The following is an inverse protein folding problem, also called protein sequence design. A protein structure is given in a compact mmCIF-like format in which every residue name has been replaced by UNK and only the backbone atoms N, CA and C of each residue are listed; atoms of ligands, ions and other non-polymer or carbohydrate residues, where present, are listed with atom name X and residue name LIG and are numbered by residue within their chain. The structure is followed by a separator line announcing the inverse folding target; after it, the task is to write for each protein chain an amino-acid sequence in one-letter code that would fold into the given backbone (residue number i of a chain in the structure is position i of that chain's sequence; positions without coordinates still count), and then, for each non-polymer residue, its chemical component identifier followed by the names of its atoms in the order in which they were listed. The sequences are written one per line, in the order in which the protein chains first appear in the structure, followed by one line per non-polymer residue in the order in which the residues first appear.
data_IF_045291991965
#
_entry.id   IF_045291991965
#
_cell.length_a   1.000
_cell.length_b   1.000
_cell.length_c   1.000
_cell.angle_alpha   90.00
_cell.angle_beta   90.00
_cell.angle_gamma   90.00
#
_symmetry.space_group_name_H-M   'P 1'
#
loop_
_entity.id
_entity.type
_entity.pdbx_description
1 polymer ?
#
# COMPACT_ATOMS: atom_id res chain seq x y z
N UNK A 1 8.96 3.72 0.11
CA UNK A 1 7.85 3.38 1.17
C UNK A 1 7.86 2.76 2.34
N UNK A 2 7.41 3.10 3.67
CA UNK A 2 7.10 2.68 4.95
C UNK A 2 8.54 3.07 5.77
N UNK A 3 8.55 4.30 5.29
CA UNK A 3 9.60 5.06 6.59
C UNK A 3 9.45 5.45 8.44
N UNK A 4 8.07 5.67 8.30
CA UNK A 4 7.71 6.59 8.93
C UNK A 4 6.80 5.32 10.20
N UNK A 5 7.50 4.05 10.37
CA UNK A 5 6.82 2.72 11.43
C UNK A 5 5.72 2.22 11.35
N UNK A 6 5.57 1.31 12.05
CA UNK A 6 4.18 0.71 11.12
C UNK A 6 2.98 1.57 11.83
N UNK A 7 1.91 1.11 10.88
CA UNK A 7 0.57 2.19 10.46
C UNK A 7 -0.03 2.10 9.35
N UNK A 8 -1.04 2.75 9.46
CA UNK A 8 -2.11 3.07 7.80
C UNK A 8 -1.85 4.25 7.04
N UNK A 9 -1.08 5.39 8.22
CA UNK A 9 -0.36 6.20 7.13
C UNK A 9 0.15 6.23 5.57
N UNK A 10 0.10 7.25 4.88
CA UNK A 10 0.54 7.33 3.70
C UNK A 10 2.13 6.75 3.09
N UNK A 11 2.44 7.28 4.29
CA UNK A 11 3.86 6.80 4.74
C UNK A 11 4.67 5.35 5.34
N UNK A 12 3.12 4.65 5.93
CA UNK A 12 3.75 3.48 6.83
C UNK A 12 3.16 2.66 5.65
N UNK A 13 3.18 1.62 6.71
CA UNK A 13 2.49 0.29 6.34
C UNK A 13 2.50 -0.74 7.58
N UNK A 14 1.65 -1.27 7.22
CA UNK A 14 1.89 -3.12 8.43
C UNK A 14 1.92 -4.77 8.15
N UNK A 15 2.27 -5.06 8.28
CA UNK A 15 2.69 -6.28 8.14
C UNK A 15 2.61 -6.31 6.28
N UNK A 16 3.40 -5.85 5.56
CA UNK A 16 3.37 -5.57 4.12
C UNK A 16 3.93 -7.46 3.67
N UNK A 17 3.28 -7.57 2.58
CA UNK A 17 3.53 -9.06 2.21
C UNK A 17 4.00 -9.38 1.42
N UNK A 18 3.91 -8.52 0.51
CA UNK A 18 4.80 -8.54 -1.15
C UNK A 18 5.00 -7.45 -1.37
N UNK A 19 5.85 -6.93 -2.37
CA UNK A 19 6.17 -6.13 -3.13
C UNK A 19 6.14 -5.76 -5.03
N UNK A 20 6.30 -5.24 -5.80
CA UNK A 20 7.04 -5.03 -6.99
C UNK A 20 7.00 -3.84 -7.21
N UNK A 21 8.07 -3.89 -8.04
CA UNK A 21 8.31 -2.97 -8.88
C UNK A 21 8.30 -2.71 -10.49
N UNK A 22 7.27 -1.49 -11.39
CA UNK A 22 7.05 -1.95 -12.74
C UNK A 22 8.41 -0.96 -13.64
N UNK A 23 8.21 -0.91 -14.99
CA UNK A 23 9.74 -0.75 -15.72
C UNK A 23 9.67 1.13 -15.38
N UNK A 24 8.75 2.08 -15.04
CA UNK A 24 8.93 3.26 -14.43
C UNK A 24 9.67 3.17 -13.00
N UNK A 25 10.20 2.40 -12.49
CA UNK A 25 10.01 2.24 -11.35
C UNK A 25 9.38 2.85 -9.97
N UNK A 26 7.95 2.42 -10.56
CA UNK A 26 6.97 2.70 -9.39
C UNK A 26 6.72 1.48 -8.28
N UNK A 27 6.72 1.40 -7.22
CA UNK A 27 6.52 0.21 -6.15
C UNK A 27 5.13 0.31 -5.86
N UNK A 28 4.97 -0.80 -5.74
CA UNK A 28 3.34 -1.34 -5.23
C UNK A 28 3.95 -2.45 -4.11
N UNK A 29 3.30 -2.03 -3.01
CA UNK A 29 3.54 -2.87 -1.83
C UNK A 29 1.95 -3.43 -1.49
N UNK A 30 1.94 -4.49 -1.10
CA UNK A 30 0.64 -5.55 -0.24
C UNK A 30 1.19 -4.99 0.87
N UNK A 31 -0.12 -4.34 1.63
CA UNK A 31 -0.05 -4.02 3.21
C UNK A 31 -0.82 -4.68 3.67
N UNK A 32 -0.42 -5.66 4.58
CA UNK A 32 -1.31 -6.73 4.71
C UNK A 32 -2.41 -6.55 5.69
N UNK A 33 -1.77 -6.04 6.59
CA UNK A 33 -2.94 -5.45 7.88
C UNK A 33 -3.65 -4.90 7.79
N UNK A 34 -3.49 -3.81 6.79
CA UNK A 34 -4.28 -2.78 6.54
C UNK A 34 -4.82 -2.76 5.38
N UNK A 35 -5.38 -3.75 4.37
CA UNK A 35 -5.92 -4.24 3.74
C UNK A 35 -6.06 -3.60 3.10
N UNK A 36 -4.69 -3.23 2.10
CA UNK A 36 -4.65 -2.05 0.80
C UNK A 36 -3.54 -2.44 -0.01
N UNK A 37 -4.00 -2.20 -0.70
CA UNK A 37 -2.18 -2.02 -1.90
C UNK A 37 -1.85 -0.60 -2.09
N UNK A 38 -1.01 -0.27 -1.56
CA UNK A 38 0.01 0.80 -1.66
C UNK A 38 0.50 1.36 -2.80
N UNK A 39 0.67 2.25 -3.68
CA UNK A 39 1.25 2.72 -4.63
C UNK A 39 2.46 3.88 -4.63
N UNK A 40 3.50 3.77 -4.86
CA UNK A 40 4.47 5.00 -4.62
C UNK A 40 5.32 5.04 -6.30
N UNK A 41 4.92 5.84 -6.69
CA UNK A 41 5.86 6.51 -8.31
C UNK A 41 6.98 6.75 -8.00
N UNK A 42 8.27 6.62 -8.73
CA UNK A 42 9.43 6.93 -8.71
C UNK A 42 9.95 8.21 -7.97
N UNK A 43 10.56 8.17 -6.95
CA UNK A 43 10.85 9.92 -6.52
C UNK A 43 9.79 10.46 -5.23
N UNK A 44 8.54 9.11 -5.14
CA UNK A 44 7.47 9.92 -4.20
C UNK A 44 8.01 9.73 -2.69
N UNK A 45 7.89 10.72 -1.87
CA UNK A 45 8.08 10.31 -0.41
C UNK A 45 6.53 10.36 0.43
N UNK A 46 5.24 10.09 -0.43
CA UNK A 46 4.36 9.19 0.12
C UNK A 46 3.78 8.67 -0.66
N UNK A 47 2.75 7.28 -0.51
CA UNK A 47 2.23 6.51 -1.52
C UNK A 47 0.95 7.31 -1.55
N UNK A 48 0.26 6.16 -2.48
CA UNK A 48 -1.52 6.36 -2.49
C UNK A 48 -2.10 4.74 -2.20
N UNK A 49 -3.28 4.57 -1.93
CA UNK A 49 -3.97 3.73 -1.65
C UNK A 49 -4.18 3.69 -3.24
N UNK A 50 -4.38 2.54 -3.67
CA UNK A 50 -5.06 2.50 -5.09
C UNK A 50 -5.77 0.96 -5.16
N UNK A 51 -6.32 0.36 -4.23
CA UNK A 51 -6.89 -0.76 -4.12
C UNK A 51 -7.10 -1.28 -2.69
N UNK A 52 -8.00 -1.17 -1.89
CA UNK A 52 -8.58 -1.81 -0.20
C UNK A 52 -8.62 -0.12 0.60
N UNK A 53 -8.34 -0.53 2.02
CA UNK A 53 -8.25 0.39 2.95
C UNK A 53 -8.92 0.53 3.56
N UNK A 54 -10.24 0.07 3.12
CA UNK A 54 -11.80 0.32 4.34
C UNK A 54 -12.27 -1.32 4.89
N UNK A 55 -11.32 -1.88 5.69
CA UNK A 55 -11.62 -2.18 5.92
C UNK A 55 -11.68 -4.18 5.03
N UNK A 56 -11.34 -4.88 5.56
CA UNK A 56 -11.42 -6.44 4.94
C UNK A 56 -12.99 -6.58 4.39
N UNK A 57 -13.47 -7.00 3.14
CA UNK A 57 -14.90 -7.53 2.52
C UNK A 57 -15.27 -7.51 1.05
N UNK A 58 -15.82 -7.28 0.28
CA UNK A 58 -16.29 -7.83 -0.75
C UNK A 58 -17.02 -6.53 -1.68
N UNK A 59 -16.82 -4.99 -0.91
CA UNK A 59 -17.20 -4.06 -1.84
C UNK A 59 -16.24 -3.68 -2.60
N UNK A 60 -16.47 -2.52 -3.34
CA UNK A 60 -15.72 -2.39 -4.49
C UNK A 60 -14.00 -1.80 -4.41
N UNK A 61 -14.42 -0.94 -2.74
CA UNK A 61 -12.98 -0.25 -2.43
C UNK A 61 -12.80 -1.37 -0.83
N UNK A 62 -12.60 -2.22 -1.29
CA UNK A 62 -12.27 -3.21 0.30
C UNK A 62 -11.47 -4.84 -0.77
N UNK A 63 -10.66 -5.73 0.64
CA UNK A 63 -9.54 -6.69 0.12
C UNK A 63 -10.21 -7.39 0.95
N UNK A 64 -10.10 -8.79 0.70
CA UNK A 64 -10.07 -10.09 0.94
C UNK A 64 -8.94 -10.89 1.37
#
# INVERSE_FOLDING_TARGET
AGGQGQGNGLTQLYYPRGVAVDQMGTVYVTDGWNDRIMRWPKEATQGSVIVGGNGKGEQSNQLN
#
